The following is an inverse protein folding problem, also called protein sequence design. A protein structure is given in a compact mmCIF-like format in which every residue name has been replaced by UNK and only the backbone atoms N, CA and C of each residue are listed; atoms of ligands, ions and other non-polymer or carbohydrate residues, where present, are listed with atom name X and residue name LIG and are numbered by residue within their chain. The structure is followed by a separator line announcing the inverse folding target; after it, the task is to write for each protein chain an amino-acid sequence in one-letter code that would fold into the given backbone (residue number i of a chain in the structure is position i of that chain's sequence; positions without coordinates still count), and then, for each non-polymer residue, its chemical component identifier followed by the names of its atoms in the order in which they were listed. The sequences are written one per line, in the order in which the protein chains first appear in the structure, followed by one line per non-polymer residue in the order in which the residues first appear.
data_IF_447536746599
#
_entry.id   IF_447536746599
#
_cell.length_a   1.000
_cell.length_b   1.000
_cell.length_c   1.000
_cell.angle_alpha   90.00
_cell.angle_beta   90.00
_cell.angle_gamma   90.00
#
_symmetry.space_group_name_H-M   'P 1'
#
loop_
_entity.id
_entity.type
_entity.pdbx_description
1 polymer ?
#
# COMPACT_ATOMS: atom_id res chain seq x y z
N UNK A 1 21.02 29.42 19.96
CA UNK A 1 20.05 28.84 18.35
C UNK A 1 19.15 29.32 17.95
N UNK A 2 18.16 29.97 17.23
CA UNK A 2 16.95 30.10 15.99
C UNK A 2 16.31 28.39 16.04
N UNK A 3 14.71 28.63 15.90
CA UNK A 3 14.39 27.53 16.00
C UNK A 3 14.22 27.05 14.69
N UNK A 4 14.73 27.69 13.14
CA UNK A 4 15.42 27.88 12.00
C UNK A 4 16.38 26.88 12.13
N UNK A 5 17.38 27.36 12.73
CA UNK A 5 18.88 26.82 13.08
C UNK A 5 18.65 25.60 13.82
N UNK A 6 17.69 25.29 14.63
CA UNK A 6 17.40 23.85 14.85
C UNK A 6 16.77 22.88 13.88
N UNK A 7 16.00 23.27 13.10
CA UNK A 7 15.08 23.07 11.84
C UNK A 7 16.29 22.90 11.20
N UNK A 8 17.17 23.48 10.54
CA UNK A 8 18.04 23.36 9.99
C UNK A 8 19.11 21.99 10.14
N UNK A 9 19.36 22.26 11.39
CA UNK A 9 20.38 20.99 12.01
C UNK A 9 19.55 19.68 11.95
N UNK A 10 18.42 19.89 12.36
CA UNK A 10 17.76 18.77 12.15
C UNK A 10 17.52 17.81 10.81
N UNK A 11 17.41 18.64 9.48
CA UNK A 11 17.29 18.42 8.02
C UNK A 11 18.94 17.82 7.59
N UNK A 12 19.96 18.48 7.73
CA UNK A 12 21.20 18.17 7.76
C UNK A 12 21.32 16.61 9.09
N UNK A 13 21.00 16.63 10.11
CA UNK A 13 20.87 15.03 10.68
C UNK A 13 20.33 14.17 9.39
N UNK A 14 18.94 14.53 9.06
CA UNK A 14 18.02 13.20 8.57
C UNK A 14 18.98 13.01 7.28
N UNK A 15 19.68 13.70 6.80
CA UNK A 15 20.21 13.45 5.54
C UNK A 15 21.47 12.74 5.86
N UNK A 16 22.01 12.88 6.31
CA UNK A 16 23.36 12.15 7.27
C UNK A 16 22.96 10.77 7.47
N UNK A 17 21.77 10.70 8.22
CA UNK A 17 21.69 9.40 8.78
C UNK A 17 20.82 8.62 7.37
N UNK A 18 20.15 8.79 6.71
CA UNK A 18 19.46 8.53 5.52
C UNK A 18 20.03 8.49 4.69
N UNK A 19 21.01 9.39 3.93
CA UNK A 19 21.02 10.04 2.29
C UNK A 19 21.64 8.23 2.14
N UNK A 20 22.41 7.88 2.36
CA UNK A 20 22.84 6.73 1.98
C UNK A 20 22.02 5.48 1.63
N UNK A 21 21.04 5.10 2.55
CA UNK A 21 20.25 4.12 3.02
C UNK A 21 18.67 4.23 1.86
N UNK A 22 18.96 5.47 1.31
CA UNK A 22 18.08 6.33 0.38
C UNK A 22 18.07 5.70 -0.64
N UNK A 23 17.35 5.04 -1.79
CA UNK A 23 17.48 4.92 -2.96
C UNK A 23 16.57 4.89 -4.00
N UNK A 24 16.68 4.60 -5.48
CA UNK A 24 16.01 4.95 -6.51
C UNK A 24 14.88 3.71 -7.11
N UNK A 25 14.28 3.70 -7.50
CA UNK A 25 13.29 2.68 -7.86
C UNK A 25 12.83 2.75 -9.28
N UNK A 26 13.60 1.88 -9.96
CA UNK A 26 12.96 1.88 -11.47
C UNK A 26 13.86 2.77 -12.48
N UNK A 27 13.90 2.46 -13.70
CA UNK A 27 14.89 3.14 -14.67
C UNK A 27 14.74 4.73 -14.81
N UNK A 28 13.10 5.29 -14.72
CA UNK A 28 12.99 6.69 -14.75
C UNK A 28 12.70 7.37 -13.48
N UNK A 29 13.27 6.54 -12.14
CA UNK A 29 12.90 7.08 -11.06
C UNK A 29 11.58 6.97 -10.69
N UNK A 30 10.88 5.46 -10.80
CA UNK A 30 9.72 5.77 -10.49
C UNK A 30 9.17 5.94 -9.13
N UNK A 31 9.94 5.53 -8.48
CA UNK A 31 9.68 5.56 -6.93
C UNK A 31 10.92 5.75 -5.89
N UNK A 32 10.99 5.55 -4.89
CA UNK A 32 12.24 5.49 -3.70
C UNK A 32 12.10 4.65 -2.79
N UNK A 33 13.30 3.66 -2.47
CA UNK A 33 13.07 3.21 -1.66
C UNK A 33 14.13 3.33 -0.57
N UNK A 34 14.38 2.33 0.30
CA UNK A 34 15.44 2.54 1.75
C UNK A 34 16.25 0.91 1.58
N UNK A 35 17.44 1.18 2.13
CA UNK A 35 17.94 0.18 2.42
C UNK A 35 17.42 -0.62 4.08
N UNK A 36 17.28 -1.89 4.56
CA UNK A 36 16.57 -2.04 5.88
C UNK A 36 17.45 -3.37 6.57
N UNK A 37 18.16 -4.00 5.62
CA UNK A 37 19.07 -4.76 6.00
C UNK A 37 20.37 -5.16 4.99
N UNK A 38 21.28 -5.53 5.26
CA UNK A 38 21.82 -5.84 4.31
C UNK A 38 21.27 -7.05 2.99
N UNK A 39 21.66 -6.48 2.22
CA UNK A 39 20.73 -6.96 0.41
C UNK A 39 19.37 -7.14 0.61
N UNK A 40 19.11 -6.11 1.26
CA UNK A 40 17.07 -5.92 1.65
C UNK A 40 16.85 -4.41 1.13
N UNK A 41 16.64 -3.93 0.19
CA UNK A 41 15.46 -2.75 0.17
C UNK A 41 14.38 -2.78 -0.19
N UNK A 42 13.48 -1.97 0.95
CA UNK A 42 12.25 -1.61 1.02
C UNK A 42 11.66 -0.65 0.51
N UNK A 43 10.22 -0.82 -0.58
CA UNK A 43 9.64 0.26 -1.39
C UNK A 43 8.37 -0.09 -1.55
N UNK A 44 7.29 0.53 -1.94
CA UNK A 44 5.84 0.06 -2.06
C UNK A 44 5.67 -1.06 -3.54
N UNK A 45 4.76 -1.31 -3.51
CA UNK A 45 4.57 -2.58 -4.47
C UNK A 45 4.12 -2.23 -5.86
N UNK A 46 3.69 -0.93 -5.86
CA UNK A 46 2.69 -0.08 -7.33
C UNK A 46 4.13 0.53 -7.87
N UNK A 47 5.61 0.77 -7.04
CA UNK A 47 6.78 1.09 -8.01
C UNK A 47 7.61 0.14 -8.92
N UNK A 48 6.95 -0.96 -8.47
CA UNK A 48 7.35 -2.20 -9.39
C UNK A 48 6.39 -2.70 -10.63
N UNK A 49 6.60 -3.23 -11.90
CA UNK A 49 5.59 -3.82 -12.85
C UNK A 49 5.99 -5.16 -13.06
N UNK A 50 7.08 -5.41 -12.74
CA UNK A 50 7.51 -6.86 -12.74
C UNK A 50 8.36 -7.37 -11.33
N UNK A 51 8.73 -8.72 -11.53
CA UNK A 51 9.39 -9.03 -10.13
C UNK A 51 10.43 -9.12 -10.29
N UNK A 52 11.39 -8.26 -11.20
CA UNK A 52 12.69 -7.76 -11.14
C UNK A 52 12.45 -6.22 -11.69
N UNK A 53 13.36 -5.11 -10.76
CA UNK A 53 13.80 -3.66 -10.95
C UNK A 53 15.28 -3.51 -10.96
N UNK A 54 15.22 -2.06 -11.50
CA UNK A 54 16.82 -1.53 -10.92
C UNK A 54 16.34 -0.51 -9.91
N UNK A 55 17.84 -0.71 -9.18
CA UNK A 55 17.61 -0.30 -7.57
C UNK A 55 18.99 0.91 -7.92
N UNK A 56 19.04 2.18 -7.59
CA UNK A 56 20.16 2.70 -7.85
C UNK A 56 20.23 3.80 -6.50
N UNK A 57 21.62 3.59 -5.73
CA UNK A 57 22.29 4.24 -5.06
C UNK A 57 22.61 5.37 -5.00
N UNK A 58 23.11 5.81 -3.89
CA UNK A 58 23.56 7.02 -3.42
C UNK A 58 24.84 7.53 -4.55
N UNK A 59 25.47 6.61 -4.63
CA UNK A 59 26.97 6.37 -5.06
C UNK A 59 26.73 6.11 -6.68
N UNK A 60 25.43 6.22 -6.93
CA UNK A 60 25.59 6.03 -8.53
C UNK A 60 25.57 4.78 -9.25
N UNK A 61 26.39 3.75 -8.40
CA UNK A 61 26.01 2.20 -8.70
C UNK A 61 24.22 1.56 -9.31
N UNK A 62 24.27 1.27 -9.99
CA UNK A 62 23.01 0.68 -9.69
C UNK A 62 23.13 -1.13 -10.29
N UNK A 63 22.00 -1.98 -10.06
CA UNK A 63 21.87 -2.92 -9.69
C UNK A 63 20.76 -3.62 -9.52
N UNK A 64 20.61 -4.75 -10.42
CA UNK A 64 19.65 -5.56 -10.34
C UNK A 64 18.34 -6.19 -8.81
N UNK A 65 17.32 -5.44 -8.72
CA UNK A 65 16.92 -6.21 -7.54
C UNK A 65 15.86 -7.09 -8.36
N UNK A 66 15.57 -8.07 -7.48
CA UNK A 66 14.51 -9.20 -7.52
C UNK A 66 13.41 -8.80 -6.26
N UNK A 67 12.29 -9.58 -6.06
CA UNK A 67 11.29 -9.77 -5.25
C UNK A 67 11.73 -10.61 -4.17
N UNK A 68 12.05 -10.62 -2.77
CA UNK A 68 11.80 -11.39 -1.70
C UNK A 68 11.05 -11.78 -1.13
N UNK A 69 9.99 -10.84 -1.08
CA UNK A 69 8.59 -10.93 -1.07
C UNK A 69 7.64 -9.53 -1.20
N UNK A 70 6.45 -9.76 -1.06
CA UNK A 70 5.31 -8.90 -1.62
C UNK A 70 4.15 -8.78 -0.78
N UNK A 71 3.30 -7.74 -0.06
CA UNK A 71 2.12 -7.47 0.08
C UNK A 71 1.76 -6.49 -0.60
N UNK A 72 0.88 -7.11 -1.73
CA UNK A 72 0.58 -6.26 -2.84
C UNK A 72 -0.64 -5.32 -2.61
N UNK A 73 -1.36 -5.66 -1.52
CA UNK A 73 -2.90 -5.24 -0.93
C UNK A 73 -2.44 -4.36 -0.13
N UNK A 74 -1.32 -4.35 1.05
CA UNK A 74 -0.56 -3.64 1.87
C UNK A 74 -0.02 -2.60 1.30
N UNK A 75 0.86 -2.96 -0.53
CA UNK A 75 1.53 -1.66 -1.02
C UNK A 75 2.92 -2.01 -0.19
N UNK A 76 3.71 -3.12 -0.17
CA UNK A 76 5.03 -3.37 0.25
C UNK A 76 5.60 -4.71 -0.95
N UNK A 77 6.78 -3.70 -0.44
CA UNK A 77 7.69 -5.00 -0.94
C UNK A 77 9.34 -4.60 -0.85
N UNK A 78 9.36 -5.97 -0.38
CA UNK A 78 10.98 -6.40 -0.27
C UNK A 78 11.69 -6.59 -1.18
N UNK A 79 12.85 -5.86 -1.76
CA UNK A 79 14.02 -7.05 -2.60
C UNK A 79 14.98 -7.53 -1.78
N UNK A 80 15.34 -8.29 -2.88
CA UNK A 80 16.93 -8.59 -2.77
C UNK A 80 18.03 -7.72 -3.96
N UNK A 81 18.48 -7.49 -3.50
CA UNK A 81 19.72 -6.81 -4.04
C UNK A 81 21.34 -6.49 -3.48
N UNK A 82 21.92 -6.46 -3.86
CA UNK A 82 23.59 -6.24 -3.66
C UNK A 82 23.91 -4.79 -2.70
N UNK A 83 23.74 -4.63 -1.72
CA UNK A 83 23.53 -3.32 -1.19
C UNK A 83 24.85 -3.24 -0.72
N UNK A 84 25.82 -3.73 -1.20
CA UNK A 84 26.93 -3.46 -0.42
C UNK A 84 27.73 -3.50 0.99
N UNK A 85 28.14 -1.80 1.39
CA UNK A 85 28.26 -1.75 2.67
C UNK A 85 27.45 -0.43 2.86
N UNK A 86 26.71 -0.19 2.23
CA UNK A 86 25.20 0.86 3.03
C UNK A 86 24.20 0.30 4.22
N UNK A 87 24.72 1.03 5.23
CA UNK A 87 24.28 0.94 6.37
C UNK A 87 22.69 0.97 6.08
N UNK A 88 21.80 0.31 6.69
CA UNK A 88 20.34 0.07 7.07
C UNK A 88 20.23 1.59 7.56
N UNK A 89 18.42 1.49 7.36
CA UNK A 89 18.39 2.81 8.13
C UNK A 89 17.13 2.36 9.43
N UNK A 90 17.96 2.85 10.52
CA UNK A 90 16.87 3.07 11.22
C UNK A 90 15.29 3.49 11.74
N UNK A 91 14.60 2.47 12.29
CA UNK A 91 12.87 2.57 12.88
C UNK A 91 13.30 3.73 13.82
N UNK A 92 12.29 4.24 14.21
CA UNK A 92 11.79 4.96 15.34
C UNK A 92 11.34 4.47 16.37
N UNK A 93 11.58 4.47 17.80
CA UNK A 93 11.05 3.68 18.82
C UNK A 93 9.54 4.08 19.43
N UNK A 94 9.15 5.02 18.73
CA UNK A 94 8.27 6.11 18.57
C UNK A 94 7.13 6.51 17.67
N UNK A 95 5.94 6.22 17.33
CA UNK A 95 4.93 6.63 16.15
C UNK A 95 5.14 7.96 16.78
N UNK A 96 4.98 8.96 15.48
CA UNK A 96 4.31 10.38 15.81
C UNK A 96 3.25 10.84 16.28
N UNK A 97 2.83 12.01 16.72
CA UNK A 97 1.49 12.33 16.77
C UNK A 97 1.38 13.73 16.42
N UNK A 98 -0.05 13.72 16.09
CA UNK A 98 -0.45 15.23 15.45
C UNK A 98 0.30 16.44 16.03
N UNK A 99 0.93 17.38 14.94
CA UNK A 99 1.56 18.40 15.66
C UNK A 99 3.03 18.34 15.34
N UNK A 100 3.77 17.05 15.65
CA UNK A 100 5.07 16.78 15.69
C UNK A 100 5.31 17.21 14.04
N UNK A 101 6.71 17.58 14.31
CA UNK A 101 7.76 17.88 12.96
C UNK A 101 8.11 16.40 12.40
N UNK A 102 7.90 16.71 10.94
CA UNK A 102 8.86 14.93 10.24
C UNK A 102 9.56 15.78 9.01
N UNK A 103 10.55 15.04 8.64
CA UNK A 103 10.75 15.38 7.04
C UNK A 103 10.64 14.01 6.43
N UNK A 104 10.56 14.45 5.23
CA UNK A 104 9.98 13.33 4.12
C UNK A 104 11.03 13.21 2.85
N UNK A 105 11.74 11.79 3.02
CA UNK A 105 12.63 11.94 1.54
C UNK A 105 12.46 11.20 0.71
N UNK A 106 13.11 11.36 -0.86
CA UNK A 106 13.07 10.45 -1.76
C UNK A 106 14.31 10.97 -2.72
N UNK A 107 14.30 9.96 -3.89
CA UNK A 107 15.40 10.27 -4.44
C UNK A 107 15.40 9.83 -5.78
N UNK A 108 15.62 10.73 -6.57
CA UNK A 108 15.17 11.50 -8.16
C UNK A 108 17.04 11.07 -8.71
N UNK A 109 16.97 10.03 -9.54
CA UNK A 109 18.32 9.63 -10.14
C UNK A 109 19.51 10.14 -8.69
N UNK A 110 20.52 10.69 -8.97
CA UNK A 110 21.90 11.13 -8.18
C UNK A 110 21.39 11.28 -6.73
N UNK A 111 20.33 12.32 -6.89
CA UNK A 111 20.24 13.22 -5.69
C UNK A 111 18.94 12.86 -4.67
N UNK A 112 19.58 12.51 -3.29
CA UNK A 112 18.02 12.97 -2.19
C UNK A 112 17.60 14.33 -2.28
N UNK A 113 16.50 14.48 -2.06
CA UNK A 113 15.56 14.80 -1.51
C UNK A 113 15.10 14.98 -0.44
N UNK A 114 14.94 16.57 0.16
CA UNK A 114 14.45 16.27 2.08
C UNK A 114 13.00 17.50 1.80
N UNK A 115 12.33 17.37 2.58
CA UNK A 115 11.30 18.07 2.37
C UNK A 115 10.70 18.17 4.06
N UNK A 116 10.44 19.03 4.52
CA UNK A 116 9.53 18.47 6.36
C UNK A 116 8.43 19.55 6.00
N UNK A 117 7.32 19.06 7.10
CA UNK A 117 5.95 19.15 7.53
C UNK A 117 5.56 18.83 8.72
N UNK A 118 4.42 18.77 9.10
CA UNK A 118 4.02 18.35 10.09
C UNK A 118 3.30 17.13 9.92
N UNK A 119 2.83 16.33 10.98
CA UNK A 119 1.67 15.58 11.00
C UNK A 119 0.37 15.98 11.17
N UNK A 120 -0.39 16.07 10.12
CA UNK A 120 -1.60 16.62 10.37
C UNK A 120 -2.76 15.70 11.27
N UNK A 121 -2.48 14.34 11.03
CA UNK A 121 -3.57 13.76 11.62
C UNK A 121 -2.79 11.58 11.24
N UNK A 122 -3.38 11.40 12.50
CA UNK A 122 -3.16 9.97 12.60
C UNK A 122 -3.91 9.05 12.37
N UNK A 123 -3.61 7.92 12.46
CA UNK A 123 -5.21 7.23 12.08
C UNK A 123 -5.73 6.95 10.66
N UNK A 124 -5.40 7.60 9.80
CA UNK A 124 -5.92 8.06 8.29
C UNK A 124 -6.04 6.72 7.96
N UNK A 125 -7.38 6.46 7.09
CA UNK A 125 -7.97 5.26 6.25
C UNK A 125 -6.98 5.79 4.73
N UNK A 126 -6.72 4.72 3.93
CA UNK A 126 -6.36 5.27 2.37
C UNK A 126 -6.42 3.92 1.51
N UNK A 127 -6.77 3.84 0.23
CA UNK A 127 -6.94 2.86 -0.42
C UNK A 127 -5.67 2.77 -0.79
N UNK A 128 -5.21 0.87 -0.89
CA UNK A 128 -3.93 0.52 -1.52
C UNK A 128 -4.25 0.32 -2.62
N UNK A 129 -3.58 0.34 -3.67
CA UNK A 129 -3.31 0.34 -5.39
C UNK A 129 -4.53 -0.77 -5.63
N UNK A 130 -4.78 -1.80 -4.90
CA UNK A 130 -6.02 -2.52 -5.06
C UNK A 130 -7.46 -2.15 -5.05
N UNK A 131 -7.50 -1.11 -4.23
CA UNK A 131 -8.55 -0.77 -3.71
C UNK A 131 -8.83 -1.10 -2.15
N UNK A 132 -8.19 -1.58 -1.39
CA UNK A 132 -8.14 -2.33 -0.43
C UNK A 132 -8.15 -1.02 0.49
N UNK A 133 -9.13 -0.88 1.76
CA UNK A 133 -8.69 0.17 2.30
C UNK A 133 -7.55 0.03 3.24
N UNK A 134 -6.33 0.86 3.59
CA UNK A 134 -5.72 0.66 4.84
C UNK A 134 -5.36 1.49 5.87
N UNK A 135 -5.61 1.21 6.88
CA UNK A 135 -6.23 1.99 8.19
C UNK A 135 -4.53 2.61 8.70
N UNK A 136 -4.66 2.96 9.64
CA UNK A 136 -3.33 3.76 10.66
C UNK A 136 -2.66 4.44 9.88
N UNK A 137 -3.00 4.96 8.37
CA UNK A 137 -2.29 6.40 7.81
C UNK A 137 -1.69 7.30 8.94
N UNK A 138 -0.38 7.39 8.96
CA UNK A 138 -0.09 9.04 8.97
C UNK A 138 0.24 10.18 8.28
N UNK A 139 -1.07 11.22 8.00
CA UNK A 139 -1.21 12.04 7.11
C UNK A 139 -0.36 13.14 7.53
N UNK A 140 0.44 13.87 6.57
CA UNK A 140 1.52 14.75 7.01
C UNK A 140 1.53 15.96 5.46
N UNK A 141 2.18 17.04 5.73
CA UNK A 141 1.94 18.16 5.29
C UNK A 141 3.51 18.76 4.69
N UNK A 142 4.29 17.50 4.48
CA UNK A 142 5.79 17.73 4.04
C UNK A 142 5.84 17.15 3.00
N UNK A 143 5.76 18.52 1.64
CA UNK A 143 5.97 18.24 -0.07
C UNK A 143 6.78 17.06 -0.58
N UNK A 144 5.75 16.35 -0.99
CA UNK A 144 6.26 15.16 -2.16
C UNK A 144 6.51 15.72 -3.74
N UNK A 145 7.23 14.88 -4.54
CA UNK A 145 7.61 15.12 -5.77
C UNK A 145 7.33 13.87 -6.23
N UNK A 146 6.77 13.80 -7.46
CA UNK A 146 6.91 12.21 -7.80
C UNK A 146 8.31 11.35 -7.71
N UNK A 147 7.77 10.13 -7.98
CA UNK A 147 8.85 9.27 -7.28
C UNK A 147 9.10 9.00 -6.07
N UNK A 148 8.40 9.99 -5.41
CA UNK A 148 8.63 10.16 -3.29
C UNK A 148 8.01 8.38 -2.70
N UNK A 149 7.02 8.03 -3.53
CA UNK A 149 6.52 6.81 -2.80
C UNK A 149 7.55 5.89 -2.89
N UNK A 150 7.82 5.16 -2.08
CA UNK A 150 8.59 4.20 -1.45
C UNK A 150 9.85 4.81 -0.20
N UNK A 151 9.80 6.16 0.06
CA UNK A 151 10.35 6.61 0.45
C UNK A 151 10.55 7.03 1.64
N UNK A 152 11.28 7.58 2.77
CA UNK A 152 11.36 7.07 4.36
C UNK A 152 10.39 8.89 4.18
N UNK A 153 10.02 8.56 5.91
CA UNK A 153 9.32 9.25 6.58
C UNK A 153 10.44 9.44 7.97
N UNK A 154 11.04 10.58 8.00
CA UNK A 154 11.67 10.43 9.65
C UNK A 154 11.68 11.69 10.67
N UNK A 155 12.11 10.94 11.54
CA UNK A 155 11.71 12.20 12.90
C UNK A 155 13.28 13.23 12.99
N UNK A 156 13.34 14.14 13.58
CA UNK A 156 14.48 15.17 13.42
C UNK A 156 15.92 14.38 13.82
N UNK A 157 15.55 12.85 14.65
CA UNK A 157 16.85 12.18 14.54
C UNK A 157 17.40 11.55 13.69
N UNK A 158 16.86 11.26 12.35
CA UNK A 158 17.14 10.76 11.21
C UNK A 158 16.52 9.21 11.29
N UNK A 159 15.68 9.00 12.19
CA UNK A 159 15.01 7.14 12.18
C UNK A 159 13.51 7.11 12.11
N UNK A 160 13.51 6.37 11.18
CA UNK A 160 12.17 6.50 10.16
C UNK A 160 10.79 5.76 10.74
N UNK A 161 9.70 6.65 10.75
CA UNK A 161 8.44 6.32 10.88
C UNK A 161 6.98 6.04 10.49
N UNK A 162 7.69 6.16 9.78
CA UNK A 162 7.00 6.02 8.00
C UNK A 162 7.50 5.51 6.58
N UNK A 163 6.67 5.19 5.69
CA UNK A 163 6.54 4.96 4.54
C UNK A 163 6.29 6.10 3.62
N UNK A 164 6.23 6.77 2.71
CA UNK A 164 5.45 7.39 2.10
C UNK A 164 4.53 6.62 0.78
N UNK A 165 3.62 7.03 0.51
CA UNK A 165 2.85 5.89 -0.18
C UNK A 165 1.73 7.15 -0.94
N UNK A 166 0.74 7.52 -0.58
CA UNK A 166 -0.08 8.07 -1.14
C UNK A 166 -0.28 9.51 -1.04
N UNK A 167 -1.25 10.26 -1.93
CA UNK A 167 -1.46 11.91 -1.46
C UNK A 167 -3.32 12.00 -1.47
N UNK A 168 -3.46 12.29 -0.52
CA UNK A 168 -4.97 12.73 -0.25
C UNK A 168 -5.72 13.46 -0.68
N UNK A 169 -5.25 15.60 -0.66
CA UNK A 169 -5.43 15.93 -1.12
C UNK A 169 -4.64 17.17 -1.54
N UNK A 170 -4.87 18.15 -1.96
CA UNK A 170 -3.60 19.19 -2.15
C UNK A 170 -2.90 20.00 -0.98
N UNK A 171 -1.50 19.08 -0.72
CA UNK A 171 -0.86 19.41 0.36
C UNK A 171 -0.61 18.72 1.23
N UNK A 172 -1.96 17.49 1.57
CA UNK A 172 -1.39 16.72 2.53
C UNK A 172 -1.18 14.84 1.83
N UNK A 173 -0.25 14.18 2.69
CA UNK A 173 0.08 12.90 1.91
C UNK A 173 0.02 12.20 3.08
N UNK A 174 0.35 10.71 2.53
CA UNK A 174 -0.07 9.83 3.96
C UNK A 174 1.70 8.58 3.74
N UNK A 175 1.92 8.38 5.13
CA UNK A 175 2.55 7.73 5.39
C UNK A 175 2.31 6.28 6.05
N UNK A 176 2.52 5.50 5.29
CA UNK A 176 2.45 4.28 6.41
C UNK A 176 3.49 3.66 7.63
N UNK A 177 2.76 4.12 8.88
CA UNK A 177 3.54 4.07 10.35
C UNK A 177 3.98 2.58 9.76
N UNK A 178 5.84 3.05 10.75
CA UNK A 178 6.41 1.88 10.52
C UNK A 178 6.21 1.10 12.40
N UNK A 179 5.49 0.26 12.71
CA UNK A 179 5.00 -0.01 13.86
C UNK A 179 5.18 -1.40 13.90
N UNK A 180 4.99 -2.14 14.97
CA UNK A 180 5.15 -3.24 15.31
C UNK A 180 4.71 -4.28 14.79
N UNK A 181 3.37 -4.21 14.09
CA UNK A 181 2.78 -5.26 12.77
C UNK A 181 3.04 -5.16 11.71
N UNK A 182 3.89 -3.38 11.24
CA UNK A 182 4.51 -3.65 10.30
C UNK A 182 5.90 -3.71 9.75
N UNK A 183 6.48 -3.70 10.95
CA UNK A 183 7.70 -4.53 11.33
C UNK A 183 8.21 -5.98 11.03
N UNK A 184 6.84 -6.43 11.87
CA UNK A 184 6.86 -8.14 11.55
C UNK A 184 6.54 -8.51 10.07
N UNK A 185 5.76 -7.50 9.31
CA UNK A 185 5.13 -7.72 8.17
C UNK A 185 6.61 -7.86 7.53
N UNK A 186 7.09 -6.51 7.26
CA UNK A 186 8.27 -6.47 6.20
C UNK A 186 9.37 -7.52 6.84
N UNK A 187 9.57 -8.02 8.08
CA UNK A 187 10.54 -9.15 8.22
C UNK A 187 10.59 -10.59 8.22
N UNK A 188 8.87 -11.05 7.59
CA UNK A 188 8.46 -11.71 6.31
C UNK A 188 8.18 -11.47 5.52
N UNK A 189 8.62 -10.57 4.63
CA UNK A 189 9.05 -10.20 3.47
C UNK A 189 10.23 -10.19 3.04
N UNK A 190 11.28 -9.76 3.64
CA UNK A 190 12.42 -10.11 4.03
C UNK A 190 12.74 -11.07 3.71
N UNK A 191 12.41 -12.10 4.48
CA UNK A 191 12.76 -13.69 4.46
C UNK A 191 11.55 -14.47 3.25
N UNK A 192 11.29 -13.83 2.44
CA UNK A 192 10.64 -14.52 1.54
C UNK A 192 9.60 -14.74 1.68
N UNK A 193 8.89 -14.69 2.65
CA UNK A 193 7.36 -14.77 2.68
C UNK A 193 6.38 -13.77 2.18
N UNK A 194 5.71 -14.18 1.05
CA UNK A 194 4.60 -12.89 0.94
C UNK A 194 3.47 -13.00 1.22
N UNK A 195 2.64 -12.11 1.36
CA UNK A 195 1.33 -12.00 1.93
C UNK A 195 0.27 -12.08 0.85
N UNK A 196 0.06 -13.37 0.71
CA UNK A 196 -1.08 -13.57 -0.68
C UNK A 196 -2.19 -13.56 0.27
N UNK A 197 -3.39 -12.68 -0.02
CA UNK A 197 -4.74 -13.01 0.01
C UNK A 197 -6.00 -13.35 -0.79
N UNK A 198 -6.57 -14.08 -0.51
CA UNK A 198 -7.64 -14.25 -1.12
C UNK A 198 -8.43 -13.00 -2.12
N UNK A 199 -8.60 -13.28 -3.40
CA UNK A 199 -9.07 -12.53 -4.67
C UNK A 199 -10.09 -13.17 -5.52
N UNK A 200 -11.78 -12.50 -5.45
CA UNK A 200 -12.59 -13.09 -5.96
C UNK A 200 -12.57 -13.21 -7.40
N UNK A 201 -11.60 -12.03 -8.14
CA UNK A 201 -11.33 -11.61 -9.23
C UNK A 201 -12.66 -11.55 -9.96
N UNK A 202 -13.18 -10.37 -9.67
CA UNK A 202 -14.04 -9.18 -10.13
C UNK A 202 -14.25 -7.92 -10.11
N UNK A 203 -14.35 -7.32 -10.89
CA UNK A 203 -14.85 -5.83 -11.32
C UNK A 203 -16.24 -5.66 -10.60
N UNK A 204 -16.10 -4.70 -9.99
CA UNK A 204 -17.37 -4.58 -8.81
C UNK A 204 -17.90 -2.95 -8.80
N UNK A 205 -18.79 -2.58 -9.30
CA UNK A 205 -19.64 -1.61 -8.94
C UNK A 205 -20.07 -1.47 -7.35
N UNK A 206 -20.14 -0.29 -6.89
CA UNK A 206 -20.06 0.26 -5.10
C UNK A 206 -22.09 0.32 -5.79
N UNK A 207 -22.71 0.09 -4.33
CA UNK A 207 -24.41 -0.17 -4.28
C UNK A 207 -25.08 0.97 -4.89
N UNK A 208 -24.90 2.31 -4.77
CA UNK A 208 -25.15 3.42 -5.68
C UNK A 208 -25.38 2.97 -6.80
N UNK A 209 -24.14 2.86 -7.55
CA UNK A 209 -24.18 2.46 -9.00
C UNK A 209 -25.04 1.29 -9.12
N UNK A 210 -24.72 0.31 -8.68
CA UNK A 210 -25.56 -0.82 -8.97
C UNK A 210 -26.97 -0.55 -8.86
N UNK A 211 -27.69 0.18 -7.93
CA UNK A 211 -29.22 0.90 -7.48
C UNK A 211 -29.49 1.41 -9.19
N UNK A 212 -28.87 2.30 -9.53
CA UNK A 212 -29.64 2.73 -10.53
C UNK A 212 -29.41 2.23 -12.16
N UNK A 213 -28.38 1.18 -12.05
CA UNK A 213 -27.95 0.22 -13.07
C UNK A 213 -29.19 -1.00 -13.03
N UNK A 214 -29.70 -0.98 -12.19
CA UNK A 214 -31.27 -2.15 -12.09
C UNK A 214 -31.74 -1.48 -11.85
N UNK A 215 -32.17 -0.35 -12.05
CA UNK A 215 -33.42 0.74 -12.26
C UNK A 215 -33.77 0.79 -13.71
N UNK A 216 -32.22 0.80 -14.34
CA UNK A 216 -32.87 1.40 -15.42
C UNK A 216 -32.86 0.21 -16.68
N UNK A 217 -33.18 -0.98 -16.02
CA UNK A 217 -33.52 -2.60 -16.75
C UNK A 217 -34.59 -3.10 -16.23
N UNK A 218 -35.29 -2.43 -15.09
CA UNK A 218 -36.37 -2.57 -14.52
C UNK A 218 -36.74 -3.88 -13.62
N UNK A 219 -35.39 -4.16 -12.93
CA UNK A 219 -34.64 -4.68 -11.53
C UNK A 219 -35.68 -3.99 -10.60
N UNK A 220 -35.77 -4.87 -9.59
CA UNK A 220 -36.23 -4.49 -8.31
C UNK A 220 -34.76 -3.64 -7.42
N UNK A 221 -35.54 -2.86 -6.54
CA UNK A 221 -34.46 -2.06 -6.09
C UNK A 221 -34.05 -3.59 -4.99
N UNK A 222 -32.45 -3.52 -4.90
CA UNK A 222 -31.45 -4.38 -3.96
C UNK A 222 -30.25 -3.85 -3.70
N UNK A 223 -29.44 -3.82 -2.49
CA UNK A 223 -28.55 -3.34 -2.47
C UNK A 223 -27.49 -4.30 -2.61
N UNK A 224 -26.48 -3.90 -2.85
CA UNK A 224 -25.06 -5.03 -3.14
C UNK A 224 -23.90 -4.59 -4.04
N UNK A 225 -23.37 -5.58 -4.45
CA UNK A 225 -22.20 -5.03 -5.34
C UNK A 225 -22.29 -5.73 -6.73
N UNK A 226 -21.94 -4.85 -7.67
CA UNK A 226 -23.15 -5.21 -9.19
C UNK A 226 -21.54 -5.67 -9.75
N UNK A 227 -21.73 -6.85 -10.14
CA UNK A 227 -20.18 -7.47 -10.67
C UNK A 227 -20.33 -6.98 -12.02
N UNK A 228 -19.18 -6.48 -12.63
CA UNK A 228 -19.15 -5.65 -13.81
C UNK A 228 -18.23 -6.06 -14.79
N UNK A 229 -17.34 -7.25 -14.45
CA UNK A 229 -16.53 -8.31 -14.88
C UNK A 229 -15.71 -9.46 -14.00
N UNK A 230 -15.40 -10.46 -14.89
CA UNK A 230 -15.25 -11.55 -13.93
C UNK A 230 -13.99 -11.72 -14.60
N UNK A 231 -12.77 -12.36 -14.05
CA UNK A 231 -11.70 -12.52 -14.27
C UNK A 231 -11.87 -14.22 -14.68
N UNK A 232 -11.38 -14.23 -16.36
CA UNK A 232 -11.43 -15.58 -16.69
C UNK A 232 -10.76 -16.32 -15.44
N UNK A 233 -11.07 -17.98 -15.80
CA UNK A 233 -10.53 -19.03 -14.58
C UNK A 233 -10.18 -18.76 -13.30
N UNK A 234 -10.45 -17.58 -13.21
CA UNK A 234 -10.57 -17.14 -11.28
C UNK A 234 -11.50 -17.52 -10.80
N UNK A 235 -11.53 -17.57 -9.26
CA UNK A 235 -12.30 -17.86 -8.46
C UNK A 235 -13.98 -17.80 -8.26
N UNK A 236 -14.38 -16.61 -8.73
CA UNK A 236 -15.49 -16.14 -8.95
C UNK A 236 -16.23 -16.85 -9.95
N UNK A 237 -15.34 -16.77 -11.38
CA UNK A 237 -15.55 -17.61 -12.46
C UNK A 237 -15.99 -19.10 -12.35
N UNK A 238 -15.07 -20.17 -11.35
CA UNK A 238 -15.23 -21.26 -11.49
C UNK A 238 -16.14 -21.94 -10.41
N UNK A 239 -16.77 -20.30 -9.40
CA UNK A 239 -18.25 -20.51 -8.55
C UNK A 239 -19.47 -19.99 -9.23
N UNK A 240 -19.08 -19.80 -10.53
CA UNK A 240 -20.40 -19.51 -11.63
C UNK A 240 -21.09 -18.35 -11.53
N UNK A 241 -20.48 -17.10 -10.56
CA UNK A 241 -20.39 -15.79 -10.68
C UNK A 241 -19.86 -15.31 -12.25
N UNK A 242 -21.27 -14.13 -12.34
CA UNK A 242 -21.12 -13.93 -13.95
C UNK A 242 -21.27 -12.18 -13.80
N UNK A 243 -20.88 -11.56 -14.60
CA UNK A 243 -21.18 -10.01 -15.34
C UNK A 243 -22.67 -9.93 -15.37
N UNK A 244 -23.27 -8.86 -14.06
CA UNK A 244 -24.41 -8.66 -13.83
C UNK A 244 -25.11 -9.36 -12.96
N UNK A 245 -24.10 -10.23 -12.38
CA UNK A 245 -24.56 -10.84 -10.82
C UNK A 245 -24.45 -9.49 -10.08
N UNK A 246 -25.52 -9.54 -8.71
CA UNK A 246 -25.66 -8.48 -7.53
C UNK A 246 -24.95 -9.44 -6.11
N UNK A 247 -24.06 -9.22 -5.73
CA UNK A 247 -23.54 -9.75 -4.39
C UNK A 247 -23.99 -9.10 -3.50
N UNK A 248 -24.93 -9.94 -2.37
CA UNK A 248 -26.15 -9.40 -1.23
C UNK A 248 -25.51 -9.10 0.13
N UNK A 249 -24.70 -10.60 0.00
CA UNK A 249 -24.51 -10.64 1.23
C UNK A 249 -23.56 -11.73 1.29
N UNK A 250 -21.90 -11.73 2.29
CA UNK A 250 -21.08 -12.32 2.74
C UNK A 250 -20.87 -13.07 3.91
N UNK A 251 -21.39 -14.44 3.73
CA UNK A 251 -21.94 -14.95 5.23
C UNK A 251 -23.09 -14.69 5.36
N UNK A 252 -22.95 -14.17 6.66
CA UNK A 252 -24.80 -13.62 7.32
C UNK A 252 -24.27 -11.76 7.49
N UNK A 253 -22.99 -10.99 6.57
CA UNK A 253 -23.11 -9.94 6.76
C UNK A 253 -23.95 -9.31 5.31
N UNK A 254 -24.90 -8.45 5.16
CA UNK A 254 -25.34 -7.86 4.37
C UNK A 254 -23.53 -6.91 3.30
N UNK A 255 -23.65 -6.77 1.84
CA UNK A 255 -22.73 -6.11 1.03
C UNK A 255 -23.04 -4.82 0.87
N UNK A 256 -23.25 -4.06 2.17
CA UNK A 256 -23.35 -2.48 1.92
C UNK A 256 -22.09 -2.01 1.57
N UNK A 257 -20.81 -2.09 1.37
CA UNK A 257 -19.81 -1.42 1.13
C UNK A 257 -18.61 -2.39 0.66
N UNK A 258 -17.83 -2.28 -0.18
CA UNK A 258 -16.49 -2.67 -0.74
C UNK A 258 -16.09 -3.27 0.28
N UNK A 259 -15.66 -2.38 1.34
CA UNK A 259 -14.94 -2.53 2.57
C UNK A 259 -15.53 -3.97 3.17
N UNK A 260 -16.90 -3.85 3.77
CA UNK A 260 -17.25 -5.30 4.54
C UNK A 260 -16.60 -6.45 3.06
N UNK A 261 -16.54 -6.81 2.02
CA UNK A 261 -16.43 -7.60 1.28
C UNK A 261 -15.01 -7.70 1.35
N UNK A 262 -13.99 -6.79 1.38
CA UNK A 262 -12.82 -6.70 1.87
C UNK A 262 -12.25 -7.15 3.25
N UNK A 263 -13.10 -6.88 4.06
CA UNK A 263 -12.67 -7.63 5.35
C UNK A 263 -12.87 -9.12 5.33
N UNK A 264 -14.41 -9.29 4.52
CA UNK A 264 -14.24 -10.97 4.69
C UNK A 264 -13.45 -11.61 4.37
N UNK A 265 -13.39 -11.13 2.72
CA UNK A 265 -12.10 -11.63 2.05
C UNK A 265 -10.42 -11.95 3.07
N UNK A 266 -10.13 -10.74 3.61
CA UNK A 266 -9.29 -10.89 4.69
C UNK A 266 -9.20 -11.95 5.82
N UNK A 267 -10.29 -12.29 5.26
CA UNK A 267 -10.65 -13.54 7.03
C UNK A 267 -10.74 -14.64 6.56
N UNK A 268 -10.76 -15.08 5.40
CA UNK A 268 -10.68 -16.25 4.75
C UNK A 268 -9.94 -16.54 4.54
N UNK A 269 -10.21 -18.19 4.26
CA UNK A 269 -8.54 -18.95 3.98
C UNK A 269 -8.63 -19.72 2.79
N UNK A 270 -9.95 -20.50 2.78
CA UNK A 270 -9.91 -21.55 1.86
C UNK A 270 -11.32 -21.43 1.19
N UNK A 271 -12.31 -21.04 1.67
CA UNK A 271 -13.40 -20.70 1.16
C UNK A 271 -14.36 -19.11 1.29
N UNK A 272 -15.60 -18.74 0.45
CA UNK A 272 -15.77 -17.69 0.86
C UNK A 272 -17.11 -18.06 0.55
N UNK A 273 -18.40 -17.95 1.43
CA UNK A 273 -19.55 -18.16 1.03
C UNK A 273 -19.99 -16.54 0.87
N UNK A 274 -20.68 -16.28 -0.37
CA UNK A 274 -22.09 -15.10 -0.91
C UNK A 274 -23.14 -15.31 -1.43
N UNK A 275 -23.94 -14.37 -0.55
CA UNK A 275 -25.54 -14.49 -1.67
C UNK A 275 -25.41 -13.80 -2.69
N UNK A 276 -25.86 -14.26 -4.19
CA UNK A 276 -25.64 -13.55 -5.47
C UNK A 276 -26.93 -13.48 -5.72
N UNK A 277 -27.60 -12.53 -6.62
CA UNK A 277 -28.62 -12.37 -6.99
C UNK A 277 -28.55 -11.92 -8.46
N UNK A 278 -29.20 -13.14 -9.56
CA UNK A 278 -28.71 -12.70 -10.76
C UNK A 278 -30.38 -12.42 -11.70
N UNK A 279 -30.55 -11.25 -12.08
CA UNK A 279 -31.91 -10.36 -12.50
C UNK A 279 -32.88 -10.87 -11.41
N UNK A 280 -33.93 -11.67 -10.73
CA UNK A 280 -34.40 -11.86 -9.85
C UNK A 280 -34.01 -13.21 -8.60
N UNK A 281 -33.15 -14.10 -9.00
CA UNK A 281 -33.08 -15.29 -8.70
C UNK A 281 -31.78 -15.34 -7.75
N UNK A 282 -32.10 -15.32 -6.74
CA UNK A 282 -31.28 -15.17 -5.43
C UNK A 282 -30.82 -16.69 -4.95
N UNK A 283 -29.29 -17.09 -4.78
CA UNK A 283 -28.29 -18.22 -4.83
C UNK A 283 -27.32 -17.89 -3.60
N UNK A 284 -27.41 -18.58 -3.07
CA UNK A 284 -25.89 -19.18 -2.46
C UNK A 284 -24.78 -19.65 -3.28
N UNK A 285 -23.64 -19.03 -3.13
CA UNK A 285 -22.81 -19.30 -3.69
C UNK A 285 -21.53 -19.53 -3.14
N UNK A 286 -20.51 -20.67 -3.04
CA UNK A 286 -19.29 -20.66 -2.28
C UNK A 286 -18.15 -20.68 -3.37
N UNK A 287 -17.64 -19.75 -2.95
CA UNK A 287 -16.16 -19.83 -4.23
C UNK A 287 -14.76 -19.76 -3.12
N UNK A 288 -13.88 -21.17 -3.70
CA UNK A 288 -13.12 -22.01 -3.18
C UNK A 288 -11.92 -21.00 -4.24
N UNK A 289 -10.95 -21.01 -2.92
CA UNK A 289 -9.47 -19.96 -3.18
C UNK A 289 -8.64 -21.36 -2.84
N UNK A 290 -7.86 -21.45 -4.42
CA UNK A 290 -7.07 -22.35 -4.55
C UNK A 290 -6.04 -21.66 -4.07
N UNK A 291 -4.53 -22.31 -3.03
CA UNK A 291 -3.32 -22.19 -3.03
C UNK A 291 -2.44 -21.98 -4.33
#
# INVERSE_FOLDING_TARGET
MSVIDNLSASARTVLGELGESLVTIGQDGRGSGIVIAAGKVLTNAHNLRDGTTLVTFADGRAEQGTVAGADEDGDLVVLDVDTAAVAPATWAEQLPQAGDVIFALSRGGHRARISFGMVSSVDVAFNGPRGRQVHGGIEHTAPLVRGASGGPVADAGGHVVGLNTHRTGRGFYVARPIDEALQSTIAGLAAGNSVVRPRLGVALAPPEVAAKLRASVGLPERTGLLVRGVEPDGPAANAGIAEGDLLVAVGDSALVSLEVLHNALGAARETLTLTVVRGTDERVVTVTFTK
#
